data_IF_076915918764
#
_entry.id   IF_076915918764
#
_cell.length_a   1.000
_cell.length_b   1.000
_cell.length_c   1.000
_cell.angle_alpha   90.00
_cell.angle_beta   90.00
_cell.angle_gamma   90.00
#
_symmetry.space_group_name_H-M   'P 1'
#
loop_
_entity.id
_entity.type
_entity.pdbx_description
1 polymer ?
#
# COMPACT_ATOMS: atom_id res chain seq x y z
N UNK A 1 3.09 -20.62 -0.59
CA UNK A 1 2.40 -19.41 -0.80
C UNK A 1 3.86 -18.23 -0.70
N UNK A 2 4.35 -17.53 -1.95
CA UNK A 2 5.12 -16.66 -1.92
C UNK A 2 5.14 -14.89 -2.31
N UNK A 3 4.90 -14.48 -1.89
CA UNK A 3 5.17 -12.84 -2.49
C UNK A 3 6.47 -12.04 -3.55
N UNK A 4 6.23 -11.63 -4.64
CA UNK A 4 7.40 -11.28 -5.08
C UNK A 4 7.02 -9.36 -4.90
N UNK A 5 8.08 -8.93 -4.38
CA UNK A 5 7.96 -6.97 -4.56
C UNK A 5 9.15 -7.14 -5.20
N UNK A 6 8.74 -5.45 -6.12
CA UNK A 6 9.21 -5.06 -7.20
C UNK A 6 9.64 -3.88 -6.29
N UNK A 7 10.66 -3.07 -6.99
CA UNK A 7 11.05 -1.89 -7.09
C UNK A 7 11.24 -1.18 -7.88
N UNK A 8 10.47 -0.12 -8.53
CA UNK A 8 9.69 0.71 -9.33
C UNK A 8 10.15 2.24 -8.99
N UNK A 9 11.14 2.31 -10.10
CA UNK A 9 11.59 4.32 -10.04
C UNK A 9 9.97 4.61 -11.23
N UNK A 10 10.63 6.05 -11.24
CA UNK A 10 9.18 6.69 -12.60
C UNK A 10 9.65 6.36 -13.78
N UNK A 11 10.23 5.09 -14.14
CA UNK A 11 10.37 4.78 -15.70
C UNK A 11 10.71 3.39 -15.53
N UNK A 12 10.59 2.56 -14.22
CA UNK A 12 10.88 0.88 -15.10
C UNK A 12 10.49 0.37 -13.46
N UNK A 13 10.72 -0.45 -13.51
CA UNK A 13 10.84 -1.86 -12.45
C UNK A 13 12.54 -1.77 -12.41
N UNK A 14 13.21 -1.80 -11.40
CA UNK A 14 14.58 -1.57 -11.09
C UNK A 14 15.01 -3.21 -10.73
N UNK A 15 14.31 -3.61 -9.77
CA UNK A 15 14.57 -5.21 -9.11
C UNK A 15 13.49 -5.67 -8.70
N UNK A 16 13.53 -7.23 -8.86
CA UNK A 16 12.37 -7.91 -8.04
C UNK A 16 13.12 -9.14 -7.43
N UNK A 17 11.65 -9.23 -5.67
CA UNK A 17 12.70 -10.54 -5.12
C UNK A 17 11.53 -11.36 -4.79
N UNK A 18 11.44 -12.42 -4.45
CA UNK A 18 10.80 -13.57 -4.13
C UNK A 18 11.01 -13.87 -2.66
N UNK A 19 10.20 -13.64 -1.76
CA UNK A 19 9.72 -13.92 -0.52
C UNK A 19 8.80 -15.27 -0.49
N UNK A 20 9.08 -16.54 0.25
CA UNK A 20 8.04 -17.49 0.34
C UNK A 20 7.76 -17.38 1.82
N UNK A 21 6.77 -18.22 2.34
CA UNK A 21 6.28 -18.49 3.51
C UNK A 21 6.76 -18.81 4.37
N UNK A 22 7.10 -18.20 5.32
CA UNK A 22 8.10 -18.17 6.65
C UNK A 22 9.60 -18.03 6.45
N UNK A 23 9.94 -17.26 5.15
CA UNK A 23 11.40 -16.56 4.84
C UNK A 23 11.26 -14.99 5.23
N UNK A 24 12.42 -14.71 5.63
CA UNK A 24 12.70 -13.36 5.86
C UNK A 24 13.58 -12.18 4.60
N UNK A 25 13.09 -11.68 3.70
CA UNK A 25 13.52 -10.82 2.64
C UNK A 25 13.75 -9.44 3.21
N UNK A 26 15.27 -9.28 3.29
CA UNK A 26 15.80 -7.68 3.99
C UNK A 26 16.39 -7.32 2.35
N UNK A 27 15.76 -5.89 2.70
CA UNK A 27 15.84 -4.87 1.42
C UNK A 27 16.84 -4.01 2.12
N UNK A 28 17.31 -2.96 1.25
CA UNK A 28 18.14 -1.38 1.55
C UNK A 28 16.93 -0.52 1.09
N UNK A 29 16.60 0.31 1.45
CA UNK A 29 15.68 1.11 1.54
C UNK A 29 16.17 2.26 0.46
N UNK A 30 15.81 2.52 -0.51
CA UNK A 30 15.92 3.10 -1.90
C UNK A 30 14.67 4.70 -2.27
N UNK A 31 15.38 5.70 -2.04
CA UNK A 31 14.73 6.67 -2.65
C UNK A 31 14.20 6.94 -3.60
N UNK A 32 13.08 7.44 -3.86
CA UNK A 32 12.33 7.98 -5.17
C UNK A 32 12.17 6.19 -6.27
N UNK A 33 11.41 5.29 -5.19
CA UNK A 33 11.21 3.86 -5.53
C UNK A 33 9.94 4.06 -4.70
N UNK A 34 8.76 3.09 -5.42
CA UNK A 34 7.62 2.26 -4.69
C UNK A 34 8.39 1.13 -4.50
N UNK A 35 7.35 0.64 -3.52
CA UNK A 35 7.30 -1.32 -3.45
C UNK A 35 6.08 -1.74 -3.84
N UNK A 36 6.03 -2.58 -4.76
CA UNK A 36 4.72 -2.91 -5.29
C UNK A 36 5.07 -4.37 -4.53
N UNK A 37 3.93 -5.12 -4.15
CA UNK A 37 3.42 -6.11 -3.62
C UNK A 37 2.97 -7.40 -4.66
N UNK A 38 3.05 -8.28 -4.76
CA UNK A 38 1.97 -9.13 -5.64
C UNK A 38 2.11 -10.56 -5.47
N UNK A 39 1.14 -11.23 -5.01
CA UNK A 39 0.94 -12.64 -4.53
C UNK A 39 0.93 -13.42 -5.57
N UNK A 40 2.24 -14.32 -5.83
CA UNK A 40 2.42 -15.43 -6.89
C UNK A 40 1.30 -16.10 -7.12
N UNK A 41 0.37 -16.60 -6.28
CA UNK A 41 -0.69 -17.23 -6.72
C UNK A 41 -1.95 -16.64 -7.43
N UNK A 42 -2.14 -15.15 -7.36
CA UNK A 42 -3.02 -14.34 -7.74
C UNK A 42 -2.61 -13.63 -8.56
N UNK A 43 -1.34 -13.37 -8.83
CA UNK A 43 -1.04 -12.09 -9.54
C UNK A 43 -1.71 -10.40 -9.15
N UNK A 44 -2.07 -10.15 -7.67
CA UNK A 44 -2.55 -9.25 -7.07
C UNK A 44 -1.57 -8.64 -5.80
N UNK A 45 -2.03 -7.36 -5.02
CA UNK A 45 -1.62 -7.31 -4.02
C UNK A 45 -1.96 -8.29 -3.32
N UNK A 46 -1.36 -8.43 -1.77
CA UNK A 46 -2.01 -8.62 -0.72
C UNK A 46 -3.53 -7.64 -0.75
N UNK A 47 -4.80 -8.08 -0.07
CA UNK A 47 -5.95 -7.43 0.35
C UNK A 47 -4.90 -6.65 1.62
N UNK A 48 -4.74 -7.32 2.58
CA UNK A 48 -4.42 -6.63 3.99
C UNK A 48 -2.50 -7.41 4.33
N UNK A 49 -2.19 -6.23 4.92
CA UNK A 49 -1.08 -6.22 5.42
C UNK A 49 -0.65 -5.64 7.00
N UNK A 50 0.11 -6.03 7.76
CA UNK A 50 0.64 -5.58 9.39
C UNK A 50 2.12 -4.56 8.73
N UNK A 51 2.21 -3.31 8.51
CA UNK A 51 3.04 -2.25 8.72
C UNK A 51 3.56 -2.40 9.73
N UNK A 52 4.61 -2.01 10.23
CA UNK A 52 5.56 -2.03 11.72
C UNK A 52 6.76 -1.47 11.27
N UNK A 53 7.05 -0.13 12.09
CA UNK A 53 8.37 0.72 11.98
C UNK A 53 9.42 -0.31 13.07
N UNK A 54 10.63 -0.31 12.86
CA UNK A 54 11.30 -0.36 14.11
C UNK A 54 12.80 0.21 13.39
N UNK A 55 13.18 1.72 14.68
CA UNK A 55 13.99 2.34 14.53
C UNK A 55 13.60 2.66 12.92
N UNK A 56 14.70 3.01 11.69
CA UNK A 56 14.48 2.99 10.17
C UNK A 56 13.81 2.27 9.97
N UNK A 57 13.92 1.15 9.78
CA UNK A 57 13.12 -0.37 8.99
C UNK A 57 11.31 -0.06 9.16
N UNK A 58 11.18 -0.09 8.02
CA UNK A 58 10.16 -0.74 8.17
C UNK A 58 10.05 -2.05 7.59
N UNK A 59 9.09 -2.73 8.32
CA UNK A 59 8.54 -4.41 9.01
C UNK A 59 7.33 -4.66 8.00
N UNK A 60 7.23 -5.40 7.11
CA UNK A 60 5.62 -5.69 6.62
C UNK A 60 5.27 -7.25 6.75
N UNK A 61 4.64 -8.01 7.87
CA UNK A 61 4.22 -8.88 7.59
C UNK A 61 2.98 -9.41 6.61
N UNK A 62 2.58 -10.30 5.82
CA UNK A 62 1.82 -10.64 4.62
C UNK A 62 0.53 -11.56 5.54
N UNK A 63 0.60 -11.92 6.32
CA UNK A 63 -0.03 -12.47 7.07
C UNK A 63 -0.91 -12.76 8.67
N UNK A 64 -1.99 -12.09 9.12
CA UNK A 64 -1.71 -11.43 10.48
C UNK A 64 -1.34 -12.52 11.47
N UNK A 65 -1.16 -13.53 11.36
CA UNK A 65 -0.31 -14.85 12.74
C UNK A 65 0.78 -14.75 11.96
N UNK A 66 1.54 -14.52 11.59
CA UNK A 66 2.77 -14.03 10.83
C UNK A 66 3.81 -13.37 12.57
N UNK A 67 4.60 -14.38 12.75
CA UNK A 67 6.00 -13.89 13.62
C UNK A 67 6.61 -13.41 13.93
N UNK A 68 7.39 -13.52 12.43
CA UNK A 68 8.33 -12.45 11.66
C UNK A 68 8.14 -11.85 10.45
N UNK A 69 8.51 -10.51 10.51
CA UNK A 69 8.53 -9.85 9.14
C UNK A 69 8.84 -10.70 7.78
N UNK A 70 7.94 -10.71 7.25
CA UNK A 70 8.29 -11.44 5.65
C UNK A 70 9.19 -10.55 5.21
N UNK A 71 8.55 -9.35 5.04
CA UNK A 71 10.06 -8.19 4.17
C UNK A 71 10.32 -7.40 5.37
N UNK A 72 11.69 -7.14 5.34
CA UNK A 72 11.91 -5.70 6.17
C UNK A 72 12.82 -5.04 5.02
N UNK A 73 12.28 -3.15 4.86
CA UNK A 73 13.06 -2.41 4.07
C UNK A 73 14.03 -1.46 5.52
N UNK A 74 15.21 -2.03 4.74
CA UNK A 74 15.96 -1.32 6.11
C UNK A 74 16.31 0.48 5.56
N UNK A 75 15.99 1.10 6.63
CA UNK A 75 16.41 2.87 6.56
C UNK A 75 15.15 3.27 5.27
N UNK A 76 13.75 2.67 5.74
CA UNK A 76 12.62 2.99 4.90
C UNK A 76 12.31 4.49 5.49
N UNK A 77 12.56 4.60 6.84
CA UNK A 77 12.10 6.25 7.63
C UNK A 77 13.38 7.08 7.10
N UNK A 78 15.07 6.53 6.68
CA UNK A 78 16.09 7.43 6.94
C UNK A 78 16.01 8.66 6.39
N UNK A 79 16.29 9.97 6.50
CA UNK A 79 16.42 11.35 5.91
C UNK A 79 15.27 12.01 6.18
N UNK A 80 15.65 13.22 7.05
CA UNK A 80 15.26 14.44 7.87
C UNK A 80 14.19 15.38 6.68
N UNK A 81 14.98 15.11 5.58
CA UNK A 81 14.15 16.13 4.56
C UNK A 81 13.58 15.04 3.70
N UNK A 82 12.03 15.66 3.49
CA UNK A 82 10.87 14.59 2.51
C UNK A 82 11.64 14.32 1.30
N UNK A 83 11.97 14.93 0.59
CA UNK A 83 12.41 15.16 -0.50
C UNK A 83 13.78 13.88 -0.98
N UNK A 84 14.65 14.02 0.01
CA UNK A 84 15.70 12.88 0.58
C UNK A 84 15.62 12.01 1.03
N UNK A 85 14.46 11.76 1.86
CA UNK A 85 13.68 10.37 2.83
C UNK A 85 13.36 9.33 1.54
N UNK A 86 13.11 8.23 2.33
CA UNK A 86 13.01 7.26 1.70
C UNK A 86 11.50 7.05 2.22
N UNK A 87 11.23 7.52 3.01
CA UNK A 87 9.54 7.54 3.62
C UNK A 87 9.12 7.94 2.07
N UNK A 88 8.92 8.85 1.08
CA UNK A 88 8.52 9.42 0.28
C UNK A 88 8.06 8.08 -0.42
N UNK A 89 8.86 7.14 -0.44
CA UNK A 89 8.39 5.80 -0.95
C UNK A 89 6.77 5.18 -0.79
N UNK A 90 5.98 4.56 -1.70
CA UNK A 90 5.04 4.19 -1.51
C UNK A 90 4.77 2.30 -1.22
N UNK A 91 4.03 1.82 -0.44
CA UNK A 91 4.17 0.46 -0.68
C UNK A 91 2.14 0.59 -1.50
N UNK A 92 2.70 -0.16 -2.66
CA UNK A 92 1.33 -0.49 -3.22
C UNK A 92 1.16 -2.17 -3.85
N UNK A 93 -0.04 -1.97 -4.78
CA UNK A 93 -0.31 -3.22 -5.35
C UNK A 93 -1.17 -3.45 -6.29
N UNK A 94 -1.59 -4.26 -7.44
CA UNK A 94 -2.45 -4.27 -7.85
C UNK A 94 -3.66 -5.24 -7.12
N UNK A 95 -4.95 -4.14 -7.27
CA UNK A 95 -6.51 -4.94 -6.81
C UNK A 95 -6.98 -5.59 -7.55
N UNK A 96 -8.12 -6.47 -7.30
CA UNK A 96 -8.51 -7.27 -8.06
C UNK A 96 -9.39 -6.60 -9.38
N UNK A 97 -9.78 -5.60 -9.22
CA UNK A 97 -10.46 -4.85 -10.55
C UNK A 97 -9.26 -4.36 -11.35
N UNK A 98 -8.08 -4.17 -11.58
CA UNK A 98 -7.03 -4.74 -12.44
C UNK A 98 -6.06 -2.92 -12.14
N UNK A 99 -6.24 -2.06 -11.02
CA UNK A 99 -5.80 -1.37 -10.85
C UNK A 99 -5.28 -1.06 -9.91
N UNK A 100 -4.36 -0.16 -9.46
CA UNK A 100 -3.01 0.15 -8.56
C UNK A 100 -2.81 0.96 -7.34
N UNK A 101 -3.32 0.39 -6.49
CA UNK A 101 -3.16 1.34 -5.03
C UNK A 101 -2.41 1.31 -4.08
N UNK A 102 -2.53 2.56 -2.72
CA UNK A 102 -1.35 1.69 -1.99
C UNK A 102 -1.85 1.36 -0.98
N UNK A 103 -1.02 0.96 -0.09
CA UNK A 103 -1.58 0.56 1.10
C UNK A 103 -2.09 1.32 2.44
N UNK A 104 -3.00 1.29 2.65
CA UNK A 104 -3.70 2.60 3.47
C UNK A 104 -4.50 2.00 4.57
N UNK A 105 -4.25 2.82 5.85
CA UNK A 105 -4.49 2.41 7.44
C UNK A 105 -6.17 2.15 7.00
N UNK A 106 -6.68 0.45 7.84
CA UNK A 106 -7.61 0.00 8.42
C UNK A 106 -8.46 1.06 9.27
N UNK A 107 -7.70 1.75 10.17
CA UNK A 107 -7.82 2.47 11.32
C UNK A 107 -8.57 3.99 10.86
N UNK A 108 -8.46 4.31 9.64
CA UNK A 108 -8.65 5.98 9.11
C UNK A 108 -7.82 6.86 9.62
N UNK A 109 -6.45 6.84 10.58
CA UNK A 109 -5.81 7.55 10.96
C UNK A 109 -4.72 7.67 10.35
N UNK A 110 -4.22 9.16 9.78
CA UNK A 110 -3.06 9.51 8.94
C UNK A 110 -1.80 8.77 10.16
N UNK A 111 -1.82 8.95 11.20
CA UNK A 111 -1.16 8.69 11.94
C UNK A 111 -0.15 7.32 11.51
N UNK A 112 -1.15 5.97 11.37
CA UNK A 112 -1.25 4.92 11.07
C UNK A 112 -0.66 4.33 9.57
N UNK A 113 -1.12 5.31 8.82
CA UNK A 113 0.07 5.50 7.06
C UNK A 113 1.11 4.83 7.45
N UNK A 114 1.84 4.13 6.41
CA UNK A 114 2.96 3.68 6.67
C UNK A 114 4.00 4.29 6.24
N UNK A 115 4.04 5.64 5.72
CA UNK A 115 5.17 6.77 5.46
C UNK A 115 5.06 7.73 7.37
N UNK A 116 3.96 7.24 8.13
CA UNK A 116 3.88 7.86 9.32
C UNK A 116 3.69 6.96 10.08
N UNK A 117 4.10 6.27 10.23
CA UNK A 117 4.00 5.16 11.45
C UNK A 117 5.33 5.89 12.93
N UNK A 118 5.11 6.17 13.97
CA UNK A 118 5.59 6.09 14.68
C UNK A 118 6.53 4.68 15.11
N UNK A 119 7.93 5.16 15.76
CA UNK A 119 8.78 4.24 16.03
C UNK A 119 8.14 3.09 17.29
N UNK A 120 8.60 1.67 16.53
CA UNK A 120 7.42 0.43 17.49
C UNK A 120 6.15 0.56 17.42
N UNK A 121 5.42 1.14 16.70
CA UNK A 121 4.36 1.57 16.29
C UNK A 121 3.97 0.64 14.73
N UNK A 122 2.95 0.01 14.99
CA UNK A 122 2.36 -0.83 14.05
C UNK A 122 0.96 -1.12 13.50
N UNK A 123 0.66 -0.28 12.76
CA UNK A 123 -0.52 -0.98 11.79
C UNK A 123 -1.25 -1.66 10.91
N UNK A 124 -2.45 -2.54 10.97
CA UNK A 124 -2.92 -2.95 9.74
C UNK A 124 -3.51 -2.06 8.70
N UNK A 125 -3.42 -2.04 7.22
CA UNK A 125 -2.99 -1.44 6.27
C UNK A 125 -3.98 -2.60 5.14
N UNK A 126 -4.85 -1.85 4.44
CA UNK A 126 -5.60 -2.34 3.36
C UNK A 126 -5.00 -1.70 2.06
N UNK A 127 -5.11 -2.63 1.43
CA UNK A 127 -5.03 -2.32 -0.30
C UNK A 127 -6.18 -1.58 -0.77
N UNK A 128 -5.64 0.24 -0.86
CA UNK A 128 -7.33 0.51 -1.15
C UNK A 128 -7.21 2.17 -1.44
N UNK A 129 -8.55 2.95 -1.27
CA UNK A 129 -8.03 4.21 -1.25
C UNK A 129 -8.37 4.96 -2.54
N UNK A 130 -7.75 5.73 -2.64
CA UNK A 130 -7.27 6.49 -4.11
C UNK A 130 -7.17 5.41 -5.11
N UNK A 131 -7.09 5.45 -6.22
CA UNK A 131 -6.43 4.80 -7.70
C UNK A 131 -5.44 5.95 -7.96
N UNK A 132 -3.68 5.38 -8.24
CA UNK A 132 -2.79 5.57 -8.68
C UNK A 132 -2.91 5.41 -9.87
N UNK A 133 -3.23 7.25 -10.07
CA UNK A 133 -2.78 7.09 -11.92
C UNK A 133 -1.83 6.88 -12.50
N UNK A 134 -1.50 6.53 -13.26
CA UNK A 134 -0.27 6.10 -14.17
C UNK A 134 0.93 7.33 -13.82
N UNK A 135 0.57 8.90 -14.01
CA UNK A 135 1.04 9.87 -14.05
C UNK A 135 2.06 10.03 -12.09
N UNK A 136 1.04 9.34 -11.07
CA UNK A 136 1.39 9.78 -9.46
C UNK A 136 2.02 8.08 -9.41
N UNK A 137 1.72 7.34 -9.94
CA UNK A 137 2.61 5.76 -10.22
C UNK A 137 4.29 6.84 -10.17
N UNK A 138 4.82 6.96 -10.87
CA UNK A 138 6.01 7.72 -10.92
C UNK A 138 6.53 8.38 -10.19
N UNK A 139 5.30 9.48 -9.38
CA UNK A 139 5.61 10.15 -8.26
C UNK A 139 6.17 9.69 -7.07
N UNK A 140 6.65 10.59 -6.14
CA UNK A 140 7.41 10.16 -4.89
C UNK A 140 7.14 10.74 -4.13
N UNK A 141 6.04 11.43 -3.47
CA UNK A 141 5.03 11.93 -2.58
C UNK A 141 3.97 11.32 -2.01
N UNK A 142 4.08 11.04 -0.19
CA UNK A 142 3.14 10.47 -0.07
C UNK A 142 2.04 11.16 0.36
N UNK A 143 2.14 13.03 0.37
CA UNK A 143 1.54 14.00 1.26
C UNK A 143 0.27 14.37 0.78
N UNK A 144 0.31 14.12 -0.90
CA UNK A 144 -1.38 14.34 -1.45
C UNK A 144 -2.25 13.31 -0.81
N UNK A 145 -1.55 12.18 -0.39
CA UNK A 145 -2.66 10.83 0.45
C UNK A 145 -3.27 11.99 1.33
N UNK A 146 -2.32 12.82 2.07
CA UNK A 146 -3.04 13.51 3.50
C UNK A 146 -3.94 14.94 2.95
N UNK A 147 -3.79 15.10 1.79
CA UNK A 147 -4.99 16.64 1.34
C UNK A 147 -6.09 15.84 1.11
N UNK A 148 -6.51 14.22 1.30
CA UNK A 148 -7.59 14.21 0.10
C UNK A 148 -9.26 14.11 1.34
N UNK A 149 -8.63 13.74 2.48
CA UNK A 149 -10.07 13.62 3.27
C UNK A 149 -10.68 12.02 3.23
N UNK A 150 -10.28 11.65 2.37
CA UNK A 150 -11.50 10.35 1.64
C UNK A 150 -11.09 8.85 2.33
N UNK A 151 -10.84 8.61 3.91
CA UNK A 151 -11.55 7.49 4.52
C UNK A 151 -12.62 7.82 4.94
N UNK A 152 -13.64 7.73 3.88
CA UNK A 152 -15.21 8.33 3.95
C UNK A 152 -16.08 7.89 2.60
N UNK A 153 -15.32 6.40 1.95
CA UNK A 153 -16.94 5.54 1.66
C UNK A 153 -15.70 3.94 1.84
N UNK A 154 -17.07 3.59 2.48
CA UNK A 154 -16.48 1.71 2.47
C UNK A 154 -16.27 1.65 1.09
N UNK A 155 -15.19 0.47 0.81
CA UNK A 155 -15.13 0.01 -0.15
C UNK A 155 -16.25 -1.12 -0.62
N UNK A 156 -16.98 -1.02 -1.39
CA UNK A 156 -17.59 -1.51 -2.01
C UNK A 156 -17.33 -2.34 -3.13
N UNK A 157 -16.70 -3.31 -2.96
CA UNK A 157 -16.81 -4.06 -3.85
C UNK A 157 -17.76 -4.49 -5.05
N UNK A 158 -17.94 -3.82 -6.12
CA UNK A 158 -19.27 -4.38 -6.55
C UNK A 158 -18.58 -5.38 -7.54
N UNK A 159 -18.72 -6.76 -7.13
CA UNK A 159 -18.20 -7.73 -8.36
C UNK A 159 -19.49 -8.19 -8.94
N UNK A 160 -19.34 -7.50 -10.05
CA UNK A 160 -20.26 -8.23 -10.87
C UNK A 160 -21.58 -8.37 -11.40
N UNK A 161 -22.03 -7.88 -12.83
CA UNK A 161 -23.67 -8.30 -13.01
C UNK A 161 -24.07 -7.17 -14.25
N UNK A 162 -24.03 -8.01 -15.21
CA UNK A 162 -24.69 -7.24 -16.41
C UNK A 162 -26.11 -7.80 -16.03
N UNK A 163 -26.85 -6.66 -16.11
CA UNK A 163 -28.65 -6.29 -16.20
C UNK A 163 -29.13 -5.41 -16.40
N UNK A 164 -29.70 -5.47 -17.65
CA UNK A 164 -31.26 -4.01 -18.14
C UNK A 164 -31.89 -4.08 -16.62
N UNK A 165 -32.31 -3.13 -16.54
CA UNK A 165 -34.15 -2.41 -16.71
C UNK A 165 -34.64 -1.70 -15.57
N UNK A 166 -34.58 -0.15 -16.39
CA UNK A 166 -35.85 0.45 -16.03
C UNK A 166 -36.00 1.40 -14.64
N UNK A 167 -36.84 2.24 -14.34
CA UNK A 167 -37.51 2.66 -13.11
C UNK A 167 -37.10 3.75 -11.90
N UNK A 168 -36.33 4.47 -11.90
CA UNK A 168 -37.27 5.88 -11.32
C UNK A 168 -37.11 6.12 -10.02
N UNK A 169 -37.27 7.12 -9.28
CA UNK A 169 -36.77 7.98 -8.05
C UNK A 169 -35.78 8.29 -6.99
N UNK A 170 -35.25 9.49 -7.36
CA UNK A 170 -34.68 10.52 -6.27
C UNK A 170 -35.35 10.30 -4.99
N UNK A 171 -34.51 10.39 -3.99
CA UNK A 171 -35.28 10.77 -2.73
C UNK A 171 -34.36 12.37 -2.22
N UNK A 172 -35.31 13.10 -1.58
CA UNK A 172 -35.03 14.69 -1.41
C UNK A 172 -33.75 14.49 -0.01
N UNK A 173 -32.52 15.43 0.02
CA UNK A 173 -32.49 15.44 1.18
C UNK A 173 -32.73 16.31 1.86
N UNK A 174 -32.53 16.09 3.75
CA UNK A 174 -32.73 16.76 4.72
C UNK A 174 -32.00 16.68 5.88
N UNK A 175 -30.89 18.00 6.11
CA UNK A 175 -30.14 18.03 6.96
C UNK A 175 -29.64 19.81 6.97
#
# INVERSE_FOLDING_TARGET
MSTTIKLLNAKSEIASYKVSKGESLILEGQSKVNYQLIDDATGKGPEKIIAKRDGNDLQIMLDKDSKLPEIVIKNYYEGDNPEESNSNSMVIGEANNGLIYSYVPESNKDQDAVAMLDNQESAIQILGGEELKAGVFWDYSPWWLLGLGLLGAGIAFVAGGKGDNNSGATPPLTG
#
